data_IF_371879050462
#
_entry.id   IF_371879050462
#
_cell.length_a   1.000
_cell.length_b   1.000
_cell.length_c   1.000
_cell.angle_alpha   90.00
_cell.angle_beta   90.00
_cell.angle_gamma   90.00
#
_symmetry.space_group_name_H-M   'P 1'
#
loop_
_entity.id
_entity.type
_entity.pdbx_description
1 polymer ?
#
# COMPACT_ATOMS: atom_id res chain seq x y z
N UNK A 1 -8.33 20.01 9.75
CA UNK A 1 -8.64 18.48 9.93
C UNK A 1 -9.93 18.45 10.18
N UNK A 2 -10.57 19.32 11.06
CA UNK A 2 -12.02 19.41 11.73
C UNK A 2 -12.97 19.65 10.53
N UNK A 3 -12.75 20.70 9.16
CA UNK A 3 -13.25 21.08 8.19
C UNK A 3 -13.37 19.72 7.28
N UNK A 4 -12.48 19.28 6.78
CA UNK A 4 -12.13 18.21 6.61
C UNK A 4 -13.31 16.84 6.58
N UNK A 5 -13.06 16.58 8.10
CA UNK A 5 -14.22 15.52 8.54
C UNK A 5 -15.63 15.92 8.66
N UNK A 6 -16.14 17.38 8.45
CA UNK A 6 -17.40 18.08 8.01
C UNK A 6 -17.75 17.31 7.08
N UNK A 7 -16.95 17.71 6.04
CA UNK A 7 -17.33 17.67 4.38
C UNK A 7 -16.97 15.69 4.31
N UNK A 8 -16.91 15.46 4.86
CA UNK A 8 -16.15 14.01 4.80
C UNK A 8 -17.92 13.35 5.25
N UNK A 9 -18.04 13.65 6.23
CA UNK A 9 -19.45 13.36 7.01
C UNK A 9 -21.13 13.89 5.72
N UNK A 10 -20.66 14.53 5.35
CA UNK A 10 -21.19 14.80 4.29
C UNK A 10 -21.31 13.58 2.45
N UNK A 11 -20.36 12.99 2.76
CA UNK A 11 -19.72 12.20 1.49
C UNK A 11 -20.93 10.73 1.33
N UNK A 12 -21.43 10.16 2.66
CA UNK A 12 -22.10 9.00 3.31
C UNK A 12 -23.08 9.11 3.73
N UNK A 13 -24.38 8.38 3.56
CA UNK A 13 -25.54 8.40 4.05
C UNK A 13 -25.47 8.32 5.71
N UNK A 14 -25.46 8.87 6.70
CA UNK A 14 -25.76 8.91 8.31
C UNK A 14 -25.38 7.81 8.99
N UNK A 15 -26.53 6.17 8.58
CA UNK A 15 -26.46 5.26 8.75
C UNK A 15 -25.05 4.87 8.44
N UNK A 16 -24.22 5.16 7.45
CA UNK A 16 -23.00 4.35 7.28
C UNK A 16 -22.28 4.53 8.46
N UNK A 17 -21.80 6.28 9.02
CA UNK A 17 -21.05 6.90 10.21
C UNK A 17 -21.72 5.85 11.03
N UNK A 18 -22.70 4.87 11.82
CA UNK A 18 -23.01 4.54 13.09
C UNK A 18 -21.88 3.13 12.79
N UNK A 19 -21.15 3.10 11.33
CA UNK A 19 -20.08 1.42 11.84
C UNK A 19 -18.78 1.96 11.03
N UNK A 20 -18.97 3.06 10.37
CA UNK A 20 -17.55 3.08 9.79
C UNK A 20 -17.30 4.96 10.62
N UNK A 21 -15.84 5.13 10.63
CA UNK A 21 -15.55 6.02 11.75
C UNK A 21 -14.94 7.38 10.22
N UNK A 22 -15.48 8.45 10.45
CA UNK A 22 -15.14 9.39 8.99
C UNK A 22 -13.28 9.32 9.40
N UNK A 23 -12.56 9.31 10.44
CA UNK A 23 -11.18 9.02 10.67
C UNK A 23 -11.03 8.30 9.59
N UNK A 24 -11.40 6.86 9.74
CA UNK A 24 -11.02 5.80 9.29
C UNK A 24 -10.95 5.71 7.76
N UNK A 25 -12.22 6.59 7.60
CA UNK A 25 -12.62 6.98 5.81
C UNK A 25 -11.42 8.26 5.18
N UNK A 26 -11.42 8.85 5.66
CA UNK A 26 -10.69 10.18 5.27
C UNK A 26 -8.91 9.51 5.51
N UNK A 27 -8.69 8.25 6.57
CA UNK A 27 -6.74 8.39 6.49
C UNK A 27 -6.87 6.99 5.22
N UNK A 28 -8.25 5.98 4.78
CA UNK A 28 -8.21 5.46 4.05
C UNK A 28 -8.05 5.68 2.57
N UNK A 29 -8.77 6.92 2.30
CA UNK A 29 -8.77 7.41 1.27
C UNK A 29 -7.78 8.25 0.82
N UNK A 30 -6.95 8.75 1.65
CA UNK A 30 -5.93 10.08 1.63
C UNK A 30 -4.67 9.26 1.99
N UNK A 31 -4.25 7.82 2.21
CA UNK A 31 -3.25 6.86 1.63
C UNK A 31 -2.87 6.53 0.36
N UNK A 32 -2.09 5.91 -0.20
CA UNK A 32 -1.39 5.46 -1.25
C UNK A 32 -0.53 3.86 -1.01
N UNK A 33 -0.24 3.10 -1.79
CA UNK A 33 0.03 2.36 -1.50
C UNK A 33 2.00 2.56 -1.69
N UNK A 34 2.23 3.77 -1.59
CA UNK A 34 3.85 4.35 -1.19
C UNK A 34 3.75 4.49 0.41
N UNK A 35 2.73 4.71 0.70
CA UNK A 35 3.03 4.96 2.34
C UNK A 35 2.72 4.04 3.16
N UNK A 36 2.53 2.61 2.94
CA UNK A 36 2.27 1.22 3.43
C UNK A 36 3.61 0.65 3.37
N UNK A 37 3.76 0.63 1.66
CA UNK A 37 4.79 -0.71 1.21
C UNK A 37 6.30 0.26 1.16
N UNK A 38 6.97 -0.46 1.09
CA UNK A 38 8.53 -0.75 0.56
C UNK A 38 9.26 -1.52 0.04
N UNK A 39 9.39 -1.66 -1.20
CA UNK A 39 9.80 -2.58 -2.51
C UNK A 39 11.29 -2.78 -1.75
N UNK A 40 11.59 -3.15 -0.37
CA UNK A 40 12.88 -3.55 -0.30
C UNK A 40 13.93 -3.84 -1.89
N UNK A 41 13.45 -5.30 -1.44
CA UNK A 41 14.09 -6.07 -3.02
C UNK A 41 14.32 -5.50 -3.88
N UNK A 42 13.55 -4.45 -4.99
CA UNK A 42 13.54 -3.40 -5.66
C UNK A 42 14.97 -3.04 -5.87
N UNK A 43 14.96 -2.06 -4.51
CA UNK A 43 15.86 -0.94 -4.44
C UNK A 43 17.54 -1.97 -4.32
N UNK A 44 17.23 -2.69 -3.59
CA UNK A 44 18.43 -3.56 -3.40
C UNK A 44 18.80 -4.66 -4.47
N UNK A 45 18.08 -4.83 -5.45
CA UNK A 45 18.45 -5.54 -6.95
C UNK A 45 19.17 -4.40 -7.91
N UNK A 46 17.97 -3.09 -8.06
CA UNK A 46 18.77 -1.86 -8.94
C UNK A 46 19.90 -1.04 -8.01
N UNK A 47 20.39 -1.17 -7.22
CA UNK A 47 21.68 -0.75 -6.29
C UNK A 47 22.37 -1.43 -6.52
N UNK A 48 22.36 -2.60 -6.49
CA UNK A 48 23.62 -3.93 -7.05
C UNK A 48 24.08 -3.81 -8.40
N UNK A 49 22.46 -3.63 -9.11
CA UNK A 49 23.02 -3.23 -10.66
C UNK A 49 23.87 -2.33 -10.74
N UNK A 50 24.07 -0.95 -10.40
CA UNK A 50 24.47 0.20 -10.26
C UNK A 50 25.64 0.00 -9.42
N UNK A 51 26.42 -1.07 -9.02
CA UNK A 51 27.40 -1.35 -7.91
C UNK A 51 28.23 -2.36 -8.92
N UNK A 52 27.97 -3.28 -9.58
CA UNK A 52 28.04 -4.09 -10.69
C UNK A 52 28.51 -3.31 -12.06
N UNK A 53 28.16 -2.11 -12.53
CA UNK A 53 28.22 -1.18 -13.33
C UNK A 53 29.59 -0.63 -13.23
N UNK A 54 29.97 -0.28 -11.89
CA UNK A 54 30.97 0.97 -11.11
C UNK A 54 32.49 -0.35 -11.47
N UNK A 55 32.03 -1.50 -11.29
CA UNK A 55 33.00 -1.94 -10.77
C UNK A 55 33.43 -2.86 -12.38
N UNK A 56 32.92 -2.92 -13.41
CA UNK A 56 32.83 -3.24 -14.47
C UNK A 56 33.79 -1.96 -15.32
N UNK A 57 33.51 -0.94 -15.07
CA UNK A 57 33.73 0.27 -15.77
C UNK A 57 35.57 0.39 -15.31
N UNK A 58 35.77 -0.02 -13.98
CA UNK A 58 37.17 0.02 -13.27
C UNK A 58 38.07 -1.53 -14.19
N UNK A 59 37.39 -2.56 -14.79
CA UNK A 59 38.08 -3.43 -15.22
C UNK A 59 38.46 -3.46 -16.52
N UNK A 60 37.85 -2.28 -17.04
CA UNK A 60 38.26 -1.84 -18.47
C UNK A 60 40.17 -1.87 -18.73
N UNK A 61 40.82 -2.25 -19.49
CA UNK A 61 41.97 -2.03 -20.02
C UNK A 61 42.54 -0.56 -20.54
N UNK A 62 41.06 -0.70 -21.35
CA UNK A 62 41.68 0.67 -22.58
C UNK A 62 42.47 1.85 -21.60
N UNK A 63 43.74 2.27 -21.86
CA UNK A 63 44.20 3.24 -20.96
C UNK A 63 44.17 4.28 -22.02
N UNK A 64 43.62 4.77 -22.88
CA UNK A 64 44.34 6.28 -23.88
C UNK A 64 43.31 7.06 -23.57
N UNK A 65 43.90 8.26 -23.45
CA UNK A 65 43.48 9.67 -22.58
C UNK A 65 41.85 9.55 -23.09
N UNK A 66 41.36 9.55 -24.02
CA UNK A 66 40.04 9.74 -24.34
C UNK A 66 38.85 8.30 -23.62
N UNK A 67 39.24 7.13 -23.74
CA UNK A 67 38.74 6.17 -22.98
C UNK A 67 38.96 6.47 -21.67
N UNK A 68 39.99 7.25 -20.88
CA UNK A 68 39.91 7.60 -19.03
C UNK A 68 38.66 8.36 -19.14
N UNK A 69 39.07 9.79 -20.46
CA UNK A 69 37.68 10.86 -19.70
C UNK A 69 36.46 10.59 -20.20
N UNK A 70 35.78 9.32 -20.58
CA UNK A 70 34.37 8.71 -20.93
C UNK A 70 34.56 7.66 -19.77
N UNK A 71 35.16 7.19 -19.48
CA UNK A 71 35.19 6.28 -18.23
C UNK A 71 34.97 7.38 -16.67
N UNK A 72 35.69 7.77 -16.54
CA UNK A 72 35.95 9.56 -15.56
C UNK A 72 34.32 9.56 -15.75
N UNK A 73 33.60 10.16 -16.74
CA UNK A 73 32.01 11.00 -17.02
C UNK A 73 31.27 9.91 -16.07
N UNK A 74 31.33 8.28 -17.04
CA UNK A 74 30.14 7.91 -17.08
C UNK A 74 30.49 6.92 -15.47
N UNK A 75 31.53 7.27 -14.93
CA UNK A 75 31.43 6.47 -13.31
C UNK A 75 30.75 7.35 -12.61
N UNK A 76 31.51 8.74 -13.10
CA UNK A 76 30.37 10.07 -12.19
C UNK A 76 29.20 9.82 -12.33
N UNK A 77 28.37 9.42 -13.44
CA UNK A 77 26.79 9.44 -13.75
C UNK A 77 26.28 8.10 -13.37
N UNK A 78 26.92 7.08 -13.08
CA UNK A 78 26.85 5.36 -12.20
C UNK A 78 26.42 6.33 -10.63
N UNK A 79 27.16 6.90 -10.47
CA UNK A 79 27.52 7.18 -8.41
C UNK A 79 26.25 8.24 -8.95
N UNK A 80 26.11 9.21 -9.49
CA UNK A 80 24.59 9.77 -9.15
C UNK A 80 23.41 9.33 -9.11
N UNK A 81 23.45 8.49 -9.82
CA UNK A 81 22.11 7.44 -9.96
C UNK A 81 21.91 6.64 -8.48
N UNK A 82 23.64 6.29 -8.01
CA UNK A 82 23.64 5.25 -7.35
C UNK A 82 23.27 5.60 -5.67
N UNK A 83 23.46 7.32 -5.52
CA UNK A 83 23.48 7.74 -4.24
C UNK A 83 22.07 8.28 -4.38
N UNK A 84 21.29 9.03 -5.50
CA UNK A 84 19.89 9.05 -5.64
C UNK A 84 18.99 7.89 -5.38
N UNK A 85 18.88 6.66 -6.07
CA UNK A 85 18.48 5.40 -5.43
C UNK A 85 18.69 4.87 -3.67
N UNK A 86 19.73 5.44 -3.49
CA UNK A 86 20.17 4.91 -1.98
C UNK A 86 19.29 6.27 -1.02
N UNK A 87 19.26 7.18 -1.66
CA UNK A 87 18.70 8.72 -0.47
C UNK A 87 16.84 8.35 -0.57
N UNK A 88 16.67 7.87 -2.29
CA UNK A 88 15.30 7.81 -2.30
C UNK A 88 14.68 6.84 -1.31
N UNK A 89 15.49 5.07 -1.33
CA UNK A 89 15.33 3.96 -0.50
C UNK A 89 14.99 4.33 0.70
N UNK A 90 15.93 5.18 1.48
CA UNK A 90 16.15 5.43 2.72
C UNK A 90 14.96 6.58 3.19
N UNK A 91 14.35 7.82 2.55
CA UNK A 91 13.58 8.60 2.12
C UNK A 91 12.07 7.78 2.67
N UNK A 92 11.99 6.67 1.64
CA UNK A 92 10.66 5.79 1.64
C UNK A 92 10.65 4.92 2.82
N UNK A 93 11.69 4.45 3.65
CA UNK A 93 11.75 3.57 4.79
C UNK A 93 10.95 4.55 5.97
N UNK A 94 11.94 5.86 5.97
CA UNK A 94 11.57 6.93 7.12
C UNK A 94 9.98 7.09 7.28
N UNK A 95 9.53 7.51 5.73
CA UNK A 95 8.23 7.60 5.30
C UNK A 95 7.29 6.78 5.84
N UNK A 96 7.39 5.68 5.56
CA UNK A 96 6.58 4.42 6.37
C UNK A 96 6.07 4.06 7.07
N UNK A 97 7.46 4.33 7.94
CA UNK A 97 8.12 4.19 9.54
C UNK A 97 6.88 5.57 10.47
N UNK A 98 7.49 6.45 9.77
CA UNK A 98 6.62 7.67 9.79
C UNK A 98 4.99 7.69 9.97
N UNK A 99 4.15 6.83 8.80
CA UNK A 99 2.80 6.47 8.89
C UNK A 99 2.44 5.46 9.30
N UNK A 100 3.39 4.53 9.59
CA UNK A 100 3.15 3.18 10.43
C UNK A 100 3.18 4.31 11.81
N UNK A 101 3.95 4.87 12.62
CA UNK A 101 3.65 5.21 13.71
C UNK A 101 2.32 5.98 14.03
N UNK A 102 1.76 6.95 12.78
CA UNK A 102 0.56 7.67 12.97
C UNK A 102 -0.61 7.11 13.25
N UNK A 103 -0.48 5.78 12.30
CA UNK A 103 -1.20 4.90 12.24
C UNK A 103 -1.84 4.45 13.74
N UNK A 104 -0.46 3.58 13.94
CA UNK A 104 -0.67 3.23 15.18
C UNK A 104 -1.40 4.08 16.39
N UNK A 105 -1.37 5.35 16.58
CA UNK A 105 -1.89 6.30 17.21
C UNK A 105 -3.45 6.33 17.25
N UNK A 106 -3.92 6.35 15.94
CA UNK A 106 -5.19 6.26 15.45
C UNK A 106 -6.23 5.34 15.55
N UNK A 107 -5.60 3.85 15.04
CA UNK A 107 -6.13 3.13 15.29
C UNK A 107 -7.12 2.72 16.09
N UNK A 108 -7.05 3.12 17.60
CA UNK A 108 -8.03 2.99 18.60
C UNK A 108 -9.41 3.45 18.77
N UNK A 109 -9.62 4.55 17.38
CA UNK A 109 -10.41 5.17 17.29
C UNK A 109 -11.61 4.53 16.37
N UNK A 110 -11.30 3.89 14.91
CA UNK A 110 -11.37 3.84 13.96
C UNK A 110 -12.82 3.01 14.02
N UNK A 111 -12.81 2.10 14.71
CA UNK A 111 -13.81 0.88 14.53
C UNK A 111 -15.08 1.25 15.39
N UNK A 112 -14.83 1.37 16.76
CA UNK A 112 -14.97 1.62 17.82
C UNK A 112 -16.68 2.29 17.96
N UNK A 113 -17.73 2.84 16.87
CA UNK A 113 -18.75 3.29 16.54
C UNK A 113 -19.55 2.17 16.89
N UNK A 114 -19.40 1.10 16.51
CA UNK A 114 -20.81 0.01 16.31
C UNK A 114 -19.95 -1.58 16.81
N UNK A 115 -20.71 -2.01 18.15
CA UNK A 115 -19.92 -3.35 18.21
C UNK A 115 -20.23 -4.53 17.46
N UNK A 116 -20.99 -4.41 16.36
CA UNK A 116 -21.22 -5.41 15.40
C UNK A 116 -19.89 -5.39 14.09
N UNK A 117 -19.23 -6.32 14.42
CA UNK A 117 -18.39 -6.35 13.73
C UNK A 117 -18.11 -6.86 12.49
N UNK A 118 -19.42 -7.53 12.02
CA UNK A 118 -20.08 -8.01 10.76
C UNK A 118 -20.25 -6.70 9.74
N UNK A 119 -21.35 -5.83 10.58
CA UNK A 119 -22.11 -4.52 10.11
C UNK A 119 -20.50 -3.44 9.39
N UNK A 120 -19.63 -4.10 10.70
CA UNK A 120 -18.33 -2.41 10.46
C UNK A 120 -17.60 -3.14 8.88
N UNK A 121 -17.48 -4.78 8.79
CA UNK A 121 -16.76 -5.55 7.56
C UNK A 121 -17.59 -4.98 6.27
N UNK A 122 -18.83 -5.12 6.66
CA UNK A 122 -20.13 -4.83 5.34
C UNK A 122 -19.65 -3.59 4.61
N UNK A 123 -19.86 -2.69 5.76
CA UNK A 123 -19.80 -1.17 5.32
C UNK A 123 -18.40 -0.52 4.89
N UNK A 124 -16.89 -0.97 5.46
CA UNK A 124 -15.93 -0.54 5.15
C UNK A 124 -15.57 -1.29 4.00
N UNK A 125 -15.75 -2.71 3.42
CA UNK A 125 -16.12 -3.15 1.84
C UNK A 125 -16.43 -2.84 1.17
N UNK A 126 -17.84 -2.50 1.31
CA UNK A 126 -18.58 -1.59 0.50
C UNK A 126 -18.87 -0.57 0.31
N UNK A 127 -17.87 0.42 1.14
CA UNK A 127 -17.54 1.90 0.85
C UNK A 127 -16.27 2.48 0.88
N UNK A 128 -15.17 1.39 1.06
CA UNK A 128 -13.98 1.53 0.91
C UNK A 128 -13.23 0.97 -0.07
N UNK A 129 -13.27 -0.23 0.42
CA UNK A 129 -11.87 -1.18 -0.13
C UNK A 129 -12.62 -1.55 -1.94
N UNK A 130 -14.34 -1.92 -2.24
CA UNK A 130 -14.43 -2.22 -3.62
C UNK A 130 -14.42 -0.86 -4.16
N UNK A 131 -14.83 -0.56 -4.25
CA UNK A 131 -14.77 1.20 -4.88
C UNK A 131 -13.32 1.26 -5.48
N UNK A 132 -12.63 1.01 -4.15
CA UNK A 132 -11.12 1.80 -4.86
C UNK A 132 -10.26 0.37 -5.77
N UNK A 133 -10.52 -0.84 -5.37
CA UNK A 133 -9.98 -1.94 -5.79
C UNK A 133 -10.55 -1.81 -7.20
N UNK A 134 -11.63 -1.89 -7.42
CA UNK A 134 -11.90 -1.21 -8.95
C UNK A 134 -10.73 0.17 -9.82
N UNK A 135 -10.58 1.01 -9.35
CA UNK A 135 -9.68 2.33 -9.87
C UNK A 135 -8.86 1.57 -10.47
N UNK A 136 -7.84 0.54 -9.92
CA UNK A 136 -6.46 0.59 -10.60
C UNK A 136 -5.83 -0.53 -10.05
N UNK A 137 -4.79 -1.24 -10.75
CA UNK A 137 -4.02 -2.10 -10.23
C UNK A 137 -3.22 -1.91 -9.16
N UNK A 138 -2.50 -0.68 -8.91
CA UNK A 138 -1.65 -0.36 -7.15
C UNK A 138 -2.88 -0.29 -6.29
N UNK A 139 -4.17 0.61 -6.69
CA UNK A 139 -5.01 0.69 -6.05
C UNK A 139 -5.81 -0.43 -5.20
N UNK A 140 -5.93 -1.99 -5.99
CA UNK A 140 -6.02 -3.07 -5.35
C UNK A 140 -5.01 -3.74 -4.47
N UNK A 141 -4.17 -3.39 -4.87
CA UNK A 141 -2.87 -4.06 -3.93
C UNK A 141 -2.72 -2.99 -2.69
N UNK A 142 -3.24 -1.77 -2.78
CA UNK A 142 -2.78 -1.05 -1.96
C UNK A 142 -4.25 -1.12 -0.54
N UNK A 143 -5.65 -1.83 -1.05
CA UNK A 143 -6.45 -1.92 -0.24
C UNK A 143 -5.97 -3.29 1.12
N UNK A 144 -5.73 -4.35 0.01
CA UNK A 144 -5.14 -5.59 0.76
C UNK A 144 -3.51 -5.16 1.81
N UNK A 145 -3.09 -4.16 0.85
CA UNK A 145 -2.27 -3.88 2.03
C UNK A 145 -2.64 -3.15 3.54
N UNK A 146 -3.42 -2.29 3.25
CA UNK A 146 -4.19 -1.69 4.25
C UNK A 146 -4.80 -2.63 5.40
N UNK A 147 -5.31 -3.14 4.60
CA UNK A 147 -6.21 -4.37 5.37
C UNK A 147 -5.16 -5.24 6.22
N UNK A 148 -4.03 -5.37 5.89
CA UNK A 148 -2.62 -5.62 6.29
C UNK A 148 -1.97 -5.18 7.44
N UNK A 149 -2.07 -3.91 7.41
CA UNK A 149 -1.70 -2.81 8.14
C UNK A 149 -2.89 -2.85 9.47
N UNK A 150 -3.90 -2.53 9.10
CA UNK A 150 -5.12 -2.71 10.45
C UNK A 150 -5.24 -4.42 11.33
N UNK A 151 -4.52 -4.83 10.31
CA UNK A 151 -4.09 -6.64 11.36
C UNK A 151 -2.71 -6.44 12.11
N UNK A 152 -2.06 -5.89 11.69
CA UNK A 152 -0.83 -5.92 12.12
C UNK A 152 -0.62 -4.71 13.35
N UNK A 153 -1.25 -3.81 13.32
CA UNK A 153 -1.51 -2.67 14.28
C UNK A 153 -2.03 -3.21 15.01
N UNK A 154 -3.06 -4.62 15.27
CA UNK A 154 -4.11 -4.74 16.17
C UNK A 154 -5.23 -3.93 16.51
N UNK A 155 -5.52 -3.75 15.35
CA UNK A 155 -6.59 -2.74 15.61
C UNK A 155 -8.16 -3.13 15.92
N UNK A 156 -8.36 -2.04 16.89
CA UNK A 156 -9.42 -3.14 17.86
C UNK A 156 -10.75 -2.91 16.69
N UNK A 157 -11.53 -4.37 17.82
CA UNK A 157 -12.79 -4.29 16.59
C UNK A 157 -12.42 -5.21 14.99
N UNK A 158 -11.42 -5.07 14.43
CA UNK A 158 -10.80 -5.86 13.04
C UNK A 158 -10.54 -6.89 13.23
N UNK A 159 -11.52 -8.06 13.26
CA UNK A 159 -10.73 -9.65 13.02
C UNK A 159 -10.88 -9.88 11.63
N UNK A 160 -9.38 -10.10 11.13
CA UNK A 160 -9.08 -10.50 9.90
C UNK A 160 -9.68 -11.74 9.17
N UNK A 161 -10.13 -12.44 10.31
CA UNK A 161 -10.64 -13.90 9.71
C UNK A 161 -12.10 -13.54 9.45
N UNK A 162 -12.50 -12.95 10.13
CA UNK A 162 -13.80 -12.12 10.03
C UNK A 162 -14.31 -11.52 8.58
N UNK A 163 -13.20 -10.57 8.39
CA UNK A 163 -12.96 -9.75 7.26
C UNK A 163 -12.70 -10.51 6.10
N UNK A 164 -12.44 -11.88 6.08
CA UNK A 164 -12.06 -12.62 4.99
C UNK A 164 -13.43 -13.39 5.02
N UNK A 165 -13.91 -13.64 5.46
CA UNK A 165 -15.09 -14.68 5.92
C UNK A 165 -16.17 -13.61 5.22
N UNK A 166 -16.92 -12.71 5.58
CA UNK A 166 -17.34 -11.94 5.30
C UNK A 166 -16.93 -11.60 3.63
N UNK A 167 -16.29 -11.08 3.20
CA UNK A 167 -15.39 -10.75 1.86
C UNK A 167 -15.50 -12.21 1.20
N UNK A 168 -15.56 -13.33 1.24
CA UNK A 168 -15.49 -14.42 0.74
C UNK A 168 -17.29 -15.20 0.20
N UNK A 169 -18.01 -15.21 1.82
CA UNK A 169 -19.04 -15.68 1.98
C UNK A 169 -20.22 -14.92 1.45
N UNK A 170 -19.73 -13.45 1.88
CA UNK A 170 -20.79 -12.19 1.83
C UNK A 170 -20.91 -11.07 0.53
N UNK A 171 -19.81 -10.77 -0.12
CA UNK A 171 -19.66 -9.83 -0.79
C UNK A 171 -19.14 -9.82 -2.09
N UNK A 172 -18.06 -11.27 -2.22
CA UNK A 172 -17.24 -11.73 -3.04
C UNK A 172 -18.16 -12.09 -4.89
N UNK A 173 -19.57 -12.67 -4.70
CA UNK A 173 -20.04 -13.05 -5.63
C UNK A 173 -20.43 -11.80 -6.65
N UNK A 174 -21.46 -10.61 -5.44
CA UNK A 174 -21.87 -9.29 -6.10
C UNK A 174 -21.24 -8.39 -6.69
N UNK A 175 -19.88 -8.48 -5.71
CA UNK A 175 -18.38 -7.62 -6.62
C UNK A 175 -18.22 -8.32 -8.09
N UNK A 176 -17.85 -9.37 -7.83
CA UNK A 176 -17.89 -9.70 -9.39
C UNK A 176 -18.65 -9.60 -10.64
N UNK A 177 -19.82 -9.66 -10.04
CA UNK A 177 -21.32 -10.00 -11.01
C UNK A 177 -21.02 -8.01 -11.59
N UNK A 178 -20.78 -7.34 -10.73
CA UNK A 178 -20.76 -5.50 -10.99
C UNK A 178 -19.67 -5.17 -11.61
N UNK A 179 -18.15 -6.03 -11.64
CA UNK A 179 -17.52 -5.82 -12.53
C UNK A 179 -17.33 -5.67 -14.01
N UNK A 180 -16.44 -5.07 -14.89
CA UNK A 180 -16.08 -5.36 -16.11
C UNK A 180 -14.86 -6.08 -15.78
N UNK A 181 -14.12 -6.74 -17.05
CA UNK A 181 -13.47 -7.49 -17.54
C UNK A 181 -12.07 -6.89 -16.17
N UNK A 182 -11.58 -5.82 -16.83
CA UNK A 182 -10.56 -5.15 -16.13
C UNK A 182 -10.88 -5.13 -14.97
N UNK A 183 -11.97 -4.67 -14.50
CA UNK A 183 -11.98 -4.30 -12.79
C UNK A 183 -12.13 -5.92 -12.11
N UNK A 184 -12.23 -6.63 -12.95
CA UNK A 184 -12.53 -8.95 -12.34
C UNK A 184 -10.84 -8.60 -12.58
N UNK A 185 -10.14 -8.06 -13.02
CA UNK A 185 -8.61 -8.34 -13.17
C UNK A 185 -7.62 -7.82 -11.77
N UNK A 186 -8.72 -6.39 -11.45
CA UNK A 186 -7.59 -5.83 -9.96
C UNK A 186 -8.51 -6.40 -8.92
N UNK A 187 -9.68 -6.41 -9.02
CA UNK A 187 -10.27 -7.47 -7.98
C UNK A 187 -9.73 -8.82 -7.43
N UNK A 188 -9.41 -9.54 -8.68
CA UNK A 188 -8.48 -10.70 -8.31
C UNK A 188 -6.90 -10.12 -7.72
N UNK A 189 -6.95 -9.47 -8.27
CA UNK A 189 -5.23 -9.03 -7.85
C UNK A 189 -5.32 -8.73 -6.15
N UNK A 190 -6.36 -7.54 -5.26
CA UNK A 190 -7.14 -7.74 -4.28
C UNK A 190 -6.78 -8.78 -3.90
N UNK A 191 -7.59 -10.17 -3.76
CA UNK A 191 -7.96 -11.36 -3.37
C UNK A 191 -6.78 -12.37 -3.40
N UNK A 192 -5.96 -12.15 -4.46
CA UNK A 192 -4.44 -12.77 -4.25
C UNK A 192 -3.45 -12.54 -3.55
N UNK A 193 -3.38 -11.43 -2.67
CA UNK A 193 -2.98 -10.06 -1.94
C UNK A 193 -3.67 -10.57 -0.48
N UNK A 194 -4.99 -10.25 -0.25
CA UNK A 194 -5.39 -11.32 0.74
C UNK A 194 -5.24 -12.39 1.13
N UNK A 195 -5.63 -13.26 0.45
CA UNK A 195 -5.32 -14.51 0.62
C UNK A 195 -3.87 -15.52 1.17
N UNK A 196 -2.56 -14.29 0.38
CA UNK A 196 -1.45 -14.69 0.33
C UNK A 196 -1.31 -14.10 1.58
N UNK A 197 -1.77 -13.28 2.87
CA UNK A 197 -1.49 -13.17 3.74
C UNK A 197 -2.16 -13.69 4.76
N UNK A 198 -3.73 -14.40 4.82
CA UNK A 198 -4.15 -15.24 5.29
C UNK A 198 -3.02 -16.59 5.19
N UNK A 199 -2.14 -17.21 4.35
CA UNK A 199 -1.69 -18.51 4.18
C UNK A 199 -0.60 -18.12 5.26
N UNK A 200 0.05 -16.71 4.85
CA UNK A 200 1.24 -16.69 5.39
C UNK A 200 1.42 -17.14 7.51
N UNK A 201 0.19 -16.68 7.43
CA UNK A 201 -0.44 -16.93 9.04
C UNK A 201 -1.34 -17.85 9.67
N UNK A 202 -1.20 -18.72 8.31
CA UNK A 202 -1.44 -20.50 9.18
C UNK A 202 -0.17 -21.27 9.78
#
# INVERSE_FOLDING_TARGET
WTDLLNTVRSMLPVKAWNSLSPDLYVTFWGLTLYDLYVPKHRYESEIAKQHASLKALEELADNSSSAITKRKKEKERVQEILDRLTNEYRKHEEHVASVHRRLSHEKDIWLTSCPDTLKINMEFLQRCIFPRCTFSMPDAVYCAFFVRELHSLGTPFFNTVNHIDVLICKTLQPMICCCTEYEAGRLGRFLYETLKMAYYWK
#
